data_IF_512418979654
#
_entry.id   IF_512418979654
#
_cell.length_a   1.000
_cell.length_b   1.000
_cell.length_c   1.000
_cell.angle_alpha   90.00
_cell.angle_beta   90.00
_cell.angle_gamma   90.00
#
_symmetry.space_group_name_H-M   'P 1'
#
loop_
_entity.id
_entity.type
_entity.pdbx_description
1 polymer ?
#
# COMPACT_ATOMS: atom_id res chain seq x y z
N UNK A 1 -35.86 25.20 96.64
CA UNK A 1 -35.25 26.54 95.44
C UNK A 1 -35.13 25.22 94.30
N UNK A 2 -35.62 25.86 92.86
CA UNK A 2 -34.90 25.99 91.66
C UNK A 2 -35.54 24.09 91.32
N UNK A 3 -35.87 24.46 90.21
CA UNK A 3 -36.11 23.52 89.58
C UNK A 3 -34.75 23.79 88.15
N UNK A 4 -34.98 23.13 86.84
CA UNK A 4 -35.70 22.37 85.79
C UNK A 4 -34.86 21.18 85.28
N UNK A 5 -35.51 20.43 84.23
CA UNK A 5 -35.61 19.90 82.64
C UNK A 5 -34.37 19.01 82.66
N UNK A 6 -34.74 17.79 81.95
CA UNK A 6 -35.82 17.84 80.55
C UNK A 6 -35.18 16.85 79.50
N UNK A 7 -36.05 16.03 78.29
CA UNK A 7 -35.46 15.27 77.22
C UNK A 7 -35.01 13.79 77.41
N UNK A 8 -35.96 12.89 77.08
CA UNK A 8 -35.60 12.75 75.78
C UNK A 8 -34.98 11.44 74.86
N UNK A 9 -35.42 9.78 74.78
CA UNK A 9 -35.13 8.88 74.06
C UNK A 9 -35.95 8.50 73.03
N UNK A 10 -36.54 9.10 72.19
CA UNK A 10 -36.80 8.08 71.05
C UNK A 10 -35.98 7.59 69.99
N UNK A 11 -36.04 6.23 69.90
CA UNK A 11 -34.73 6.00 68.75
C UNK A 11 -36.05 5.82 67.69
N UNK A 12 -35.11 6.46 66.51
CA UNK A 12 -35.96 6.42 64.91
C UNK A 12 -34.90 5.89 64.47
N UNK A 13 -35.20 4.33 64.28
CA UNK A 13 -34.36 3.55 63.25
C UNK A 13 -34.88 4.26 61.97
N UNK A 14 -34.16 4.61 61.36
CA UNK A 14 -33.47 5.04 59.40
C UNK A 14 -33.43 3.94 58.88
N UNK A 15 -33.97 2.72 58.22
CA UNK A 15 -33.54 2.07 57.13
C UNK A 15 -33.13 2.75 56.20
N UNK A 16 -31.94 2.73 55.69
CA UNK A 16 -31.35 3.21 54.62
C UNK A 16 -31.57 2.22 53.42
N UNK A 17 -32.21 2.19 52.86
CA UNK A 17 -33.03 1.77 51.30
C UNK A 17 -31.67 2.17 50.32
N UNK A 18 -31.04 1.75 50.03
CA UNK A 18 -30.07 1.87 49.41
C UNK A 18 -29.94 1.40 47.92
N UNK A 19 -31.47 2.00 46.80
CA UNK A 19 -31.52 1.37 45.70
C UNK A 19 -30.47 1.66 45.10
N UNK A 20 -29.50 0.76 44.18
CA UNK A 20 -29.00 0.36 42.97
C UNK A 20 -29.88 0.62 41.94
N UNK A 21 -29.33 2.17 41.38
CA UNK A 21 -29.80 1.98 39.97
C UNK A 21 -28.60 1.50 39.20
N UNK A 22 -28.37 0.43 38.81
CA UNK A 22 -28.23 -0.11 37.74
C UNK A 22 -28.40 0.76 36.39
N UNK A 23 -27.68 1.47 35.95
CA UNK A 23 -27.89 2.23 34.75
C UNK A 23 -27.66 0.89 33.55
N UNK A 24 -28.86 1.03 33.31
CA UNK A 24 -28.85 -0.34 32.03
C UNK A 24 -28.69 0.34 30.47
N UNK A 25 -27.54 -0.05 30.17
CA UNK A 25 -26.82 0.61 28.63
C UNK A 25 -27.97 0.37 28.17
N UNK A 26 -28.39 1.54 27.09
CA UNK A 26 -29.23 0.98 25.86
C UNK A 26 -28.28 0.38 24.22
N UNK A 27 -28.11 -0.83 24.87
CA UNK A 27 -26.91 -1.52 23.80
C UNK A 27 -27.43 -2.38 22.60
N UNK A 28 -27.27 -1.87 21.47
CA UNK A 28 -27.83 -2.16 20.36
C UNK A 28 -27.47 -3.79 19.89
N UNK A 29 -28.44 -4.81 20.15
CA UNK A 29 -28.41 -6.46 20.01
C UNK A 29 -27.72 -6.79 18.76
N UNK A 30 -27.64 -6.34 17.62
CA UNK A 30 -26.50 -5.74 16.18
C UNK A 30 -25.19 -5.69 16.32
N UNK A 31 -24.87 -5.00 17.34
CA UNK A 31 -23.67 -4.17 17.51
C UNK A 31 -22.72 -4.90 16.59
N UNK A 32 -21.89 -6.03 16.92
CA UNK A 32 -21.17 -7.30 16.06
C UNK A 32 -21.12 -7.10 14.48
N UNK A 33 -22.76 -7.04 13.87
CA UNK A 33 -22.92 -7.66 12.65
C UNK A 33 -22.38 -5.16 11.80
N UNK A 34 -23.07 -4.78 12.89
CA UNK A 34 -22.95 -3.15 11.99
C UNK A 34 -21.13 -3.20 12.39
N UNK A 35 -20.42 -2.96 13.44
CA UNK A 35 -18.88 -2.88 13.58
C UNK A 35 -18.66 -3.61 12.75
N UNK A 36 -18.89 -4.98 12.10
CA UNK A 36 -17.97 -5.63 10.97
C UNK A 36 -17.90 -5.42 9.68
N UNK A 37 -18.85 -4.09 8.95
CA UNK A 37 -19.13 -3.48 8.07
C UNK A 37 -17.64 -3.20 7.45
N UNK A 38 -16.56 -4.02 6.01
CA UNK A 38 -16.13 -4.09 5.44
C UNK A 38 -15.63 -2.59 5.02
N UNK A 39 -16.98 -1.55 4.60
CA UNK A 39 -16.47 0.01 4.18
C UNK A 39 -15.88 0.48 5.04
N UNK A 40 -16.29 0.56 6.15
CA UNK A 40 -15.09 1.19 7.62
C UNK A 40 -13.48 1.21 7.01
N UNK A 41 -13.39 -0.16 7.06
CA UNK A 41 -11.98 -0.11 6.51
C UNK A 41 -11.17 -0.05 4.86
N UNK A 42 -12.38 -0.37 4.03
CA UNK A 42 -11.80 0.52 2.89
C UNK A 42 -11.46 1.54 3.10
N UNK A 43 -12.54 2.98 3.82
CA UNK A 43 -12.20 4.15 3.83
C UNK A 43 -11.23 4.19 4.56
N UNK A 44 -10.52 3.82 5.46
CA UNK A 44 -9.72 3.84 6.42
C UNK A 44 -8.47 3.80 5.60
N UNK A 45 -8.49 3.27 4.34
CA UNK A 45 -6.85 2.59 3.80
C UNK A 45 -7.34 3.89 2.21
N UNK A 46 -8.80 4.09 2.39
CA UNK A 46 -8.46 5.25 1.08
C UNK A 46 -8.25 6.91 1.57
N UNK A 47 -8.13 6.94 2.86
CA UNK A 47 -7.75 7.99 3.76
C UNK A 47 -6.72 8.01 3.46
N UNK A 48 -5.78 7.09 4.25
CA UNK A 48 -4.39 6.83 3.84
C UNK A 48 -3.97 7.51 2.63
N UNK A 49 -4.65 7.11 1.96
CA UNK A 49 -3.93 6.93 0.05
C UNK A 49 -4.74 8.35 -0.16
N UNK A 50 -5.25 8.90 0.19
CA UNK A 50 -5.21 10.40 0.00
C UNK A 50 -4.32 11.53 0.96
N UNK A 51 -4.12 10.86 1.98
CA UNK A 51 -2.54 11.41 3.10
C UNK A 51 -1.26 11.26 2.35
N UNK A 52 -1.30 10.01 1.86
CA UNK A 52 0.00 9.36 1.01
C UNK A 52 0.50 10.50 -0.51
N UNK A 53 -0.80 10.75 -1.02
CA UNK A 53 -0.97 11.59 -2.49
C UNK A 53 -0.82 13.32 -1.99
N UNK A 54 -0.78 13.78 -0.84
CA UNK A 54 -1.40 14.98 -0.36
C UNK A 54 0.14 15.40 0.21
N UNK A 55 0.83 14.36 0.96
CA UNK A 55 1.83 14.45 1.73
C UNK A 55 3.18 14.06 0.90
N UNK A 56 2.97 13.44 -1.09
CA UNK A 56 3.82 13.58 -1.92
C UNK A 56 4.95 11.96 -1.52
N UNK A 57 4.45 11.06 -0.97
CA UNK A 57 5.49 9.96 -0.71
C UNK A 57 5.79 9.19 -2.35
N UNK A 58 7.00 8.72 -2.13
CA UNK A 58 7.90 8.12 -3.18
C UNK A 58 6.97 6.64 -3.66
N UNK A 59 6.86 6.32 -4.45
CA UNK A 59 6.45 4.79 -4.42
C UNK A 59 6.62 3.72 -3.72
N UNK A 60 7.97 3.50 -3.41
CA UNK A 60 8.51 2.56 -2.66
C UNK A 60 8.01 2.69 -1.14
N UNK A 61 8.12 4.12 -0.68
CA UNK A 61 7.98 4.60 0.57
C UNK A 61 6.10 4.30 0.61
N UNK A 62 5.43 4.71 0.06
CA UNK A 62 3.83 4.51 0.03
C UNK A 62 3.58 2.88 0.16
N UNK A 63 4.27 1.85 -0.18
CA UNK A 63 4.23 0.66 -0.60
C UNK A 63 4.74 0.06 1.24
N UNK A 64 5.67 0.75 1.61
CA UNK A 64 6.03 0.86 3.33
C UNK A 64 4.78 1.03 4.11
N UNK A 65 4.01 2.14 3.70
CA UNK A 65 3.23 2.82 4.63
C UNK A 65 2.13 1.22 4.54
N UNK A 66 1.40 1.34 3.54
CA UNK A 66 0.41 -0.11 3.32
C UNK A 66 0.42 -0.71 3.91
N UNK A 67 1.38 -1.66 4.13
CA UNK A 67 2.12 -3.15 4.66
C UNK A 67 2.30 -2.65 5.78
N UNK A 68 2.91 -2.25 6.84
CA UNK A 68 2.67 -2.23 7.92
C UNK A 68 1.27 -1.89 8.57
N UNK A 69 0.88 -0.90 7.74
CA UNK A 69 -0.56 -0.33 8.73
C UNK A 69 -1.78 -1.71 8.62
N UNK A 70 -1.43 -2.23 7.28
CA UNK A 70 -2.51 -3.59 7.02
C UNK A 70 -1.89 -4.36 7.80
N UNK A 71 -0.80 -4.68 7.99
CA UNK A 71 -0.30 -6.09 9.05
C UNK A 71 -0.70 -5.45 10.60
N UNK A 72 -1.09 -4.28 10.98
CA UNK A 72 -1.72 -4.11 12.12
C UNK A 72 -2.91 -4.69 12.80
N UNK A 73 -3.76 -4.43 11.81
CA UNK A 73 -5.36 -4.56 11.29
C UNK A 73 -5.11 -5.83 11.44
N UNK A 74 -4.71 -6.59 10.46
CA UNK A 74 -4.07 -8.42 10.08
C UNK A 74 -4.30 -8.86 11.42
N UNK A 75 -3.35 -8.56 12.42
CA UNK A 75 -2.91 -9.18 13.50
C UNK A 75 -4.05 -9.49 14.46
N UNK A 76 -4.93 -8.04 14.93
CA UNK A 76 -5.87 -7.85 15.36
C UNK A 76 -6.64 -8.85 14.91
N UNK A 77 -7.13 -9.10 13.44
CA UNK A 77 -7.84 -9.66 12.94
C UNK A 77 -7.98 -10.93 13.47
N UNK A 78 -7.02 -11.62 13.08
CA UNK A 78 -6.08 -13.04 13.21
C UNK A 78 -6.20 -13.37 14.68
N UNK A 79 -6.67 -12.50 15.39
CA UNK A 79 -6.30 -12.68 17.21
C UNK A 79 -7.84 -13.05 17.59
N UNK A 80 -8.78 -12.60 16.51
CA UNK A 80 -10.02 -12.62 16.74
C UNK A 80 -11.09 -14.27 16.14
N UNK A 81 -10.15 -14.41 14.93
CA UNK A 81 -10.96 -15.33 14.42
C UNK A 81 -9.82 -16.73 13.89
N UNK A 82 -10.40 -17.73 14.55
CA UNK A 82 -9.43 -19.13 14.68
C UNK A 82 -9.56 -19.56 12.92
N UNK A 83 -9.77 -19.11 12.25
CA UNK A 83 -9.71 -18.99 10.55
C UNK A 83 -8.83 -18.67 9.90
N UNK A 84 -7.89 -17.53 10.63
CA UNK A 84 -6.82 -16.71 10.38
C UNK A 84 -5.96 -16.97 11.27
N UNK A 85 -4.64 -16.93 10.54
CA UNK A 85 -3.21 -17.27 11.76
C UNK A 85 -2.20 -16.35 11.66
N UNK A 86 -2.04 -15.88 12.42
CA UNK A 86 -1.30 -14.53 12.94
C UNK A 86 0.22 -14.94 12.04
N UNK A 87 0.73 -13.92 11.49
CA UNK A 87 2.16 -13.45 10.45
C UNK A 87 3.72 -13.56 11.43
N UNK A 88 3.41 -13.92 12.61
CA UNK A 88 4.51 -13.81 13.41
C UNK A 88 4.92 -15.07 13.41
N UNK A 89 6.60 -15.14 12.88
CA UNK A 89 7.12 -16.58 12.56
C UNK A 89 6.81 -16.82 11.15
N UNK A 90 6.24 -15.72 10.04
CA UNK A 90 6.51 -16.05 8.97
C UNK A 90 6.87 -15.68 7.99
N UNK A 91 6.76 -14.11 8.75
CA UNK A 91 7.54 -12.54 8.13
C UNK A 91 9.04 -12.55 9.06
N UNK A 92 9.61 -12.21 8.02
CA UNK A 92 11.34 -11.58 8.35
C UNK A 92 11.27 -10.67 10.24
N UNK A 93 11.94 -11.58 11.05
CA UNK A 93 11.52 -10.79 12.63
C UNK A 93 10.48 -10.62 13.57
N UNK A 94 9.02 -10.56 12.64
CA UNK A 94 8.43 -10.12 13.05
C UNK A 94 7.80 -10.95 14.35
N UNK A 95 7.33 -11.10 15.49
CA UNK A 95 7.21 -11.44 16.60
C UNK A 95 5.92 -11.48 17.14
N UNK A 96 5.29 -12.82 18.02
CA UNK A 96 3.86 -12.87 18.35
C UNK A 96 3.53 -11.47 18.67
N UNK A 97 2.25 -11.01 18.15
CA UNK A 97 1.51 -9.46 18.65
C UNK A 97 0.80 -10.19 19.74
N UNK A 98 0.59 -8.84 21.04
CA UNK A 98 -0.46 -8.95 21.95
C UNK A 98 -1.28 -9.96 21.87
N UNK A 99 -1.87 -10.98 22.90
CA UNK A 99 -2.76 -11.63 22.67
C UNK A 99 -4.15 -10.82 23.40
N UNK A 100 -5.14 -11.16 22.98
CA UNK A 100 -6.50 -10.33 23.63
C UNK A 100 -6.89 -11.17 25.25
N UNK A 101 -7.65 -10.65 26.25
CA UNK A 101 -7.46 -11.36 27.34
C UNK A 101 -8.82 -12.22 27.41
N UNK A 102 -8.26 -13.18 27.82
CA UNK A 102 -9.11 -14.44 27.64
C UNK A 102 -10.50 -14.07 28.68
N UNK A 103 -11.45 -15.21 27.77
CA UNK A 103 -13.17 -15.00 28.37
C UNK A 103 -13.43 -13.63 28.27
N UNK A 104 -12.63 -12.43 27.69
CA UNK A 104 -13.77 -10.95 28.00
C UNK A 104 -14.07 -11.00 26.29
N UNK A 105 -14.50 -9.62 26.18
CA UNK A 105 -15.62 -9.76 24.81
C UNK A 105 -15.13 -8.39 23.80
N UNK A 106 -14.42 -8.73 22.90
CA UNK A 106 -14.15 -7.90 22.30
C UNK A 106 -14.68 -7.55 21.17
N UNK A 107 -14.75 -6.37 20.25
CA UNK A 107 -14.65 -5.44 18.84
C UNK A 107 -13.54 -5.76 17.78
N UNK A 108 -13.40 -6.94 17.04
CA UNK A 108 -11.81 -6.94 16.12
C UNK A 108 -12.15 -6.11 14.98
N UNK A 109 -13.31 -6.30 14.54
CA UNK A 109 -13.25 -4.69 13.47
C UNK A 109 -13.30 -3.25 14.19
N UNK A 110 -13.18 -3.32 15.40
CA UNK A 110 -13.59 -1.92 16.20
C UNK A 110 -11.43 -1.43 16.10
N UNK A 111 -10.97 -2.63 16.65
CA UNK A 111 -9.64 -2.87 16.84
C UNK A 111 -8.83 -2.63 15.81
N UNK A 112 -9.01 -3.23 14.87
CA UNK A 112 -8.79 -3.65 13.94
C UNK A 112 -8.29 -2.08 12.75
N UNK A 113 -9.44 -1.12 12.72
CA UNK A 113 -9.72 -0.48 12.46
C UNK A 113 -8.39 1.24 12.88
N UNK A 114 -8.58 0.77 14.55
CA UNK A 114 -7.40 1.59 15.50
C UNK A 114 -6.31 0.93 15.25
N UNK A 115 -6.01 -0.11 15.22
CA UNK A 115 -4.25 -0.49 15.19
C UNK A 115 -4.24 0.16 13.52
N UNK A 116 -5.13 0.01 12.54
CA UNK A 116 -4.38 0.55 11.03
C UNK A 116 -4.45 1.77 11.03
N UNK A 117 -5.41 2.70 11.58
CA UNK A 117 -5.28 3.85 11.93
C UNK A 117 -4.10 4.75 12.28
N UNK A 118 -3.92 3.51 13.65
CA UNK A 118 -2.85 4.61 14.64
C UNK A 118 -1.08 4.36 13.70
N UNK A 119 -1.05 2.75 12.81
CA UNK A 119 0.18 2.71 12.26
C UNK A 119 0.01 3.70 10.84
N UNK A 120 -0.75 3.55 10.48
CA UNK A 120 -0.99 4.46 8.98
C UNK A 120 -0.57 5.84 9.33
N UNK A 121 -1.51 6.87 10.73
CA UNK A 121 -0.66 7.71 10.91
C UNK A 121 0.49 8.50 11.56
N UNK A 122 1.20 6.99 11.86
CA UNK A 122 2.50 7.39 12.48
C UNK A 122 3.92 7.51 11.07
N UNK A 123 3.37 6.95 9.94
CA UNK A 123 4.31 6.93 8.92
C UNK A 123 3.84 8.13 7.78
N UNK A 124 3.13 8.94 8.38
CA UNK A 124 3.02 10.13 7.04
C UNK A 124 2.87 11.48 8.10
N UNK A 125 3.20 12.28 7.53
CA UNK A 125 3.47 13.99 7.54
C UNK A 125 2.22 14.58 7.76
N UNK A 126 0.90 14.20 7.37
CA UNK A 126 -0.38 15.36 7.70
C UNK A 126 -0.89 14.34 8.61
N UNK A 127 -0.93 13.99 9.92
CA UNK A 127 -1.34 13.55 10.86
C UNK A 127 -2.53 14.14 11.33
N UNK A 128 -2.90 15.38 11.11
CA UNK A 128 -4.11 16.04 11.71
C UNK A 128 -5.20 15.33 10.40
N UNK A 129 -4.86 15.07 9.14
CA UNK A 129 -5.97 14.01 8.34
C UNK A 129 -6.43 13.00 8.63
N UNK A 130 -5.53 12.40 9.24
CA UNK A 130 -5.84 10.56 9.80
C UNK A 130 -6.76 11.16 11.34
N UNK A 131 -6.18 11.86 12.02
CA UNK A 131 -6.52 12.32 13.37
C UNK A 131 -8.15 12.78 13.20
N UNK A 132 -8.52 14.01 12.39
CA UNK A 132 -10.17 14.19 12.10
C UNK A 132 -10.59 13.08 11.23
N UNK A 133 -10.08 12.06 10.38
CA UNK A 133 -10.95 11.10 10.29
C UNK A 133 -11.51 9.91 11.34
N UNK A 134 -10.08 9.65 12.06
CA UNK A 134 -10.59 8.97 13.43
C UNK A 134 -11.72 9.54 14.06
N UNK A 135 -11.61 10.69 14.15
CA UNK A 135 -12.65 11.28 15.01
C UNK A 135 -14.37 10.94 14.34
N UNK A 136 -14.06 11.16 13.18
CA UNK A 136 -15.34 10.73 11.82
C UNK A 136 -15.77 9.77 12.17
N UNK A 137 -15.15 8.24 12.29
CA UNK A 137 -15.38 7.34 12.62
C UNK A 137 -15.50 6.40 14.01
N UNK A 138 -14.55 7.29 14.90
CA UNK A 138 -15.18 7.05 16.12
C UNK A 138 -16.86 7.44 16.70
N UNK A 139 -17.23 8.06 16.02
CA UNK A 139 -18.41 9.34 15.99
C UNK A 139 -19.07 7.91 15.40
N UNK A 140 -18.86 7.47 14.21
CA UNK A 140 -19.95 6.45 13.59
C UNK A 140 -20.24 5.41 14.57
N UNK A 141 -18.93 4.36 15.36
CA UNK A 141 -18.71 3.91 16.00
C UNK A 141 -19.46 3.99 17.41
N UNK A 142 -19.36 5.10 18.30
CA UNK A 142 -19.96 5.42 18.97
C UNK A 142 -21.87 4.90 18.69
N UNK A 143 -22.37 5.83 17.59
CA UNK A 143 -23.40 5.44 16.98
C UNK A 143 -23.91 4.09 16.92
N UNK A 144 -23.31 2.93 16.87
CA UNK A 144 -23.49 1.85 17.08
C UNK A 144 -24.74 1.08 18.17
N UNK A 145 -24.33 2.00 19.13
CA UNK A 145 -24.29 1.33 20.97
C UNK A 145 -23.71 0.10 21.27
N UNK A 146 -22.39 -0.27 20.87
CA UNK A 146 -21.99 -1.32 21.54
C UNK A 146 -21.86 -1.11 23.03
N UNK A 147 -21.46 -2.25 23.92
CA UNK A 147 -21.04 -1.90 25.12
C UNK A 147 -19.68 -1.12 25.49
N UNK A 148 -20.33 -0.07 26.12
CA UNK A 148 -18.97 0.95 26.61
C UNK A 148 -17.43 -0.12 27.28
N UNK A 149 -17.89 -0.84 27.90
CA UNK A 149 -16.42 -1.99 28.04
C UNK A 149 -16.29 -2.59 27.07
N UNK A 150 -17.06 -2.92 26.13
CA UNK A 150 -16.26 -3.77 25.01
C UNK A 150 -15.49 -2.32 24.15
N UNK A 151 -16.36 -1.32 23.54
CA UNK A 151 -15.56 -0.84 23.03
C UNK A 151 -14.35 -0.03 23.14
N UNK A 152 -14.01 0.21 24.65
CA UNK A 152 -12.72 0.69 25.44
C UNK A 152 -11.86 0.17 25.20
N UNK A 153 -12.51 -1.69 25.76
CA UNK A 153 -11.44 -3.16 25.64
C UNK A 153 -10.84 -2.96 24.13
N UNK A 154 -11.71 -2.52 23.40
CA UNK A 154 -11.52 -3.30 21.57
C UNK A 154 -10.30 -2.12 21.07
N UNK A 155 -11.14 -0.83 21.83
CA UNK A 155 -9.95 0.36 21.38
C UNK A 155 -8.39 0.45 21.82
N UNK A 156 -8.10 -0.18 23.23
CA UNK A 156 -7.04 -0.90 24.06
C UNK A 156 -6.38 -1.41 23.25
N UNK A 157 -6.49 -2.58 22.90
CA UNK A 157 -6.24 -3.76 22.16
C UNK A 157 -6.03 -3.29 20.87
N UNK A 158 -6.21 -2.74 20.08
CA UNK A 158 -5.84 -2.20 18.35
C UNK A 158 -4.94 -1.02 18.67
N UNK A 159 -4.76 -0.50 20.03
CA UNK A 159 -3.81 0.34 20.15
C UNK A 159 -2.44 -0.51 20.56
N UNK A 160 -2.78 -1.54 21.83
CA UNK A 160 -1.41 -1.95 21.92
C UNK A 160 -0.72 -3.33 20.62
N UNK A 161 -1.53 -3.48 19.92
CA UNK A 161 -1.09 -4.22 18.17
C UNK A 161 -0.19 -3.26 17.73
N UNK A 162 -0.96 -2.22 17.36
CA UNK A 162 -0.61 -0.73 16.71
C UNK A 162 0.90 -0.56 17.39
N UNK A 163 1.42 -0.31 18.63
CA UNK A 163 2.71 0.18 19.44
C UNK A 163 3.57 -1.47 19.36
N UNK A 164 3.12 -2.76 18.94
CA UNK A 164 4.06 -3.53 18.52
C UNK A 164 4.47 -3.50 17.13
N UNK A 165 3.45 -3.42 16.00
CA UNK A 165 3.75 -3.18 14.95
C UNK A 165 4.70 -2.10 14.12
N UNK A 166 4.44 -0.74 15.47
CA UNK A 166 5.22 0.51 15.67
C UNK A 166 6.83 0.15 16.01
N UNK A 167 6.82 -0.60 16.69
CA UNK A 167 8.09 -1.29 17.61
C UNK A 167 8.70 -1.79 16.44
N UNK A 168 7.86 -2.93 15.62
CA UNK A 168 8.94 -3.53 14.63
C UNK A 168 9.36 -2.84 13.44
N UNK A 169 8.62 -2.07 12.65
CA UNK A 169 8.97 -1.16 12.03
C UNK A 169 10.27 -0.29 12.09
N UNK A 170 10.45 0.17 13.20
CA UNK A 170 11.18 0.99 13.96
C UNK A 170 12.48 0.36 13.72
N UNK A 171 12.64 -1.03 13.52
CA UNK A 171 13.76 -1.88 13.40
C UNK A 171 14.21 -2.14 11.80
N UNK A 172 13.55 -1.29 10.43
CA UNK A 172 13.67 -2.13 9.54
C UNK A 172 14.64 -1.26 8.57
N UNK A 173 15.22 -0.52 8.67
CA UNK A 173 16.65 0.37 8.28
C UNK A 173 16.39 1.14 8.05
N UNK A 174 14.72 2.06 7.51
CA UNK A 174 14.36 3.38 7.12
C UNK A 174 14.71 4.13 7.40
N UNK A 175 15.00 4.96 9.05
CA UNK A 175 15.20 5.79 9.50
C UNK A 175 16.46 6.00 9.19
N UNK A 176 17.56 5.00 8.88
CA UNK A 176 18.89 4.87 8.53
C UNK A 176 19.15 5.58 7.61
N UNK A 177 18.27 5.24 6.97
CA UNK A 177 18.45 5.45 5.32
C UNK A 177 18.43 6.42 5.29
N UNK A 178 17.56 7.34 5.55
CA UNK A 178 17.46 8.96 5.46
C UNK A 178 18.73 9.55 5.56
N UNK A 179 19.67 8.87 6.13
CA UNK A 179 20.93 9.76 6.12
C UNK A 179 22.19 9.25 5.19
N UNK A 180 21.61 8.00 4.43
CA UNK A 180 22.92 7.55 3.28
C UNK A 180 23.22 8.54 2.84
N UNK A 181 24.23 8.62 1.66
CA UNK A 181 24.48 8.97 0.66
C UNK A 181 23.59 9.12 -0.86
N UNK A 182 23.15 10.36 -1.16
CA UNK A 182 22.80 10.25 -2.44
C UNK A 182 23.11 9.52 -3.53
N UNK A 183 22.49 8.88 -4.22
CA UNK A 183 22.92 8.15 -5.68
C UNK A 183 24.39 9.39 -6.83
N UNK A 184 25.44 8.98 -6.90
CA UNK A 184 26.56 9.13 -7.27
C UNK A 184 26.40 9.21 -8.57
N UNK A 185 26.28 10.30 -9.28
CA UNK A 185 26.58 10.41 -11.08
C UNK A 185 27.58 10.80 -11.30
N UNK A 186 28.00 9.93 -12.34
CA UNK A 186 29.10 9.35 -13.44
C UNK A 186 28.80 9.61 -14.67
N UNK A 187 30.48 10.28 -15.43
CA UNK A 187 30.15 10.69 -16.62
C UNK A 187 29.89 9.29 -17.52
N UNK A 188 29.71 7.96 -17.04
CA UNK A 188 29.83 6.83 -18.04
C UNK A 188 28.72 6.79 -18.46
N UNK A 189 28.36 6.89 -20.40
CA UNK A 189 27.27 6.74 -21.02
C UNK A 189 26.29 6.34 -20.99
N UNK A 190 26.16 5.12 -20.41
CA UNK A 190 25.28 4.36 -20.04
C UNK A 190 24.52 4.06 -18.74
N UNK A 191 24.80 5.12 -17.85
CA UNK A 191 24.78 4.96 -16.53
C UNK A 191 23.45 6.40 -16.31
N UNK A 192 23.02 6.02 -15.56
CA UNK A 192 21.64 6.77 -15.23
C UNK A 192 21.71 8.59 -14.87
N UNK A 193 21.06 9.45 -15.63
CA UNK A 193 21.14 10.80 -15.16
C UNK A 193 19.93 11.45 -15.06
N UNK A 194 19.42 12.62 -14.00
CA UNK A 194 18.83 13.34 -13.58
C UNK A 194 17.87 13.87 -14.92
N UNK A 195 16.74 13.23 -15.23
CA UNK A 195 16.39 14.05 -16.74
C UNK A 195 15.60 15.17 -16.75
N UNK A 196 14.89 15.97 -17.60
CA UNK A 196 14.05 17.61 -17.36
C UNK A 196 12.61 16.85 -17.22
N UNK A 197 12.20 18.00 -16.64
CA UNK A 197 12.44 19.28 -16.59
C UNK A 197 12.76 19.58 -15.13
N UNK A 198 13.11 18.60 -14.20
CA UNK A 198 13.22 18.89 -12.99
C UNK A 198 14.99 18.59 -12.33
N UNK A 199 15.14 17.49 -13.20
CA UNK A 199 16.96 17.47 -13.14
C UNK A 199 17.08 16.77 -11.30
N UNK A 200 15.89 15.99 -11.20
CA UNK A 200 15.62 15.23 -9.35
C UNK A 200 16.69 14.14 -9.27
N UNK A 201 17.38 14.22 -7.67
CA UNK A 201 18.19 13.27 -7.84
C UNK A 201 17.34 11.90 -7.82
N UNK A 202 18.14 10.69 -7.65
CA UNK A 202 17.96 9.47 -7.76
C UNK A 202 16.83 9.15 -6.33
N UNK A 203 15.57 8.74 -6.48
CA UNK A 203 14.76 8.71 -5.52
C UNK A 203 15.18 7.05 -4.56
N UNK A 204 15.35 7.16 -3.60
CA UNK A 204 15.36 5.77 -2.78
C UNK A 204 16.71 5.19 -3.30
N UNK A 205 17.91 5.69 -3.33
CA UNK A 205 19.12 4.84 -3.85
C UNK A 205 19.57 3.83 -2.69
N UNK A 206 18.86 3.61 -1.25
CA UNK A 206 19.76 2.82 -0.53
C UNK A 206 18.31 1.99 -0.34
N UNK A 207 17.35 1.94 -1.02
CA UNK A 207 15.40 1.07 -0.92
C UNK A 207 16.27 -0.38 -0.49
N UNK A 208 17.09 -1.17 -1.14
CA UNK A 208 17.93 -2.11 -1.18
C UNK A 208 18.26 -2.79 0.14
N UNK A 209 18.44 -1.71 0.99
CA UNK A 209 18.96 -2.32 2.44
C UNK A 209 17.81 -1.84 3.71
N UNK A 210 16.33 -1.90 3.34
CA UNK A 210 15.19 -2.00 3.76
C UNK A 210 15.54 -3.18 4.04
N UNK A 211 14.38 -3.69 5.69
CA UNK A 211 14.05 -5.35 5.63
C UNK A 211 13.11 -5.61 4.72
N UNK A 212 13.34 -7.00 3.86
CA UNK A 212 11.83 -7.51 3.50
C UNK A 212 11.06 -8.13 4.37
N UNK A 213 10.02 -7.87 3.77
CA UNK A 213 8.66 -9.17 4.75
C UNK A 213 8.55 -10.77 4.58
N UNK A 214 9.18 -11.15 3.56
CA UNK A 214 9.29 -12.52 2.78
C UNK A 214 10.51 -13.21 2.10
N UNK A 215 11.11 -11.77 1.66
CA UNK A 215 12.43 -12.08 1.13
C UNK A 215 13.32 -12.18 1.67
N UNK A 216 14.45 -13.49 1.28
CA UNK A 216 15.61 -13.55 2.28
C UNK A 216 16.78 -12.70 1.90
N UNK A 217 16.30 -12.19 0.98
CA UNK A 217 17.41 -10.46 0.62
C UNK A 217 16.79 -10.27 -0.72
N UNK A 218 17.01 -8.51 -0.55
CA UNK A 218 16.70 -8.25 -2.10
C UNK A 218 16.95 -8.27 -3.20
N UNK A 219 18.12 -8.91 -3.57
CA UNK A 219 18.67 -9.95 -4.48
C UNK A 219 18.09 -11.14 -4.71
N UNK A 220 17.12 -11.59 -4.38
CA UNK A 220 16.79 -12.66 -4.33
C UNK A 220 16.18 -13.41 -5.60
N UNK A 221 15.24 -12.29 -6.33
CA UNK A 221 14.79 -12.40 -7.51
C UNK A 221 15.25 -11.52 -8.50
N UNK A 222 16.64 -11.26 -8.64
CA UNK A 222 17.91 -10.43 -9.43
C UNK A 222 17.23 -11.34 -10.89
N UNK A 223 16.94 -10.33 -11.72
CA UNK A 223 16.66 -9.92 -13.47
C UNK A 223 17.73 -10.92 -14.11
N UNK A 224 17.54 -11.09 -15.55
CA UNK A 224 18.59 -10.51 -16.12
C UNK A 224 18.98 -9.51 -16.49
N UNK A 225 20.36 -9.18 -16.89
CA UNK A 225 20.82 -7.60 -16.80
C UNK A 225 19.98 -6.95 -18.11
N UNK A 226 20.04 -5.54 -18.12
CA UNK A 226 19.71 -4.88 -19.28
C UNK A 226 20.56 -5.48 -20.45
N UNK A 227 20.13 -4.89 -21.63
CA UNK A 227 21.29 -4.86 -22.70
C UNK A 227 21.84 -4.13 -22.72
N UNK A 228 22.92 -4.90 -23.60
CA UNK A 228 24.53 -3.70 -23.31
C UNK A 228 24.11 -2.80 -24.32
N UNK A 229 24.71 -1.50 -23.21
CA UNK A 229 24.79 -0.25 -24.06
C UNK A 229 25.64 0.13 -25.31
N UNK A 230 25.51 0.76 -26.42
CA UNK A 230 25.40 0.46 -27.71
C UNK A 230 24.64 1.58 -28.50
N UNK A 231 26.17 2.23 -29.00
CA UNK A 231 25.60 3.15 -29.96
C UNK A 231 25.81 3.38 -32.19
N UNK A 232 25.95 1.75 -31.69
CA UNK A 232 26.20 0.83 -33.18
C UNK A 232 24.36 0.67 -33.44
N UNK A 233 24.41 1.44 -34.66
CA UNK A 233 23.15 1.20 -35.62
C UNK A 233 23.10 -0.33 -36.50
N UNK A 234 22.07 -1.01 -35.67
CA UNK A 234 21.70 -2.40 -35.68
C UNK A 234 22.08 -3.29 -34.48
N UNK A 235 22.91 -2.96 -33.88
CA UNK A 235 22.80 -3.70 -32.61
C UNK A 235 21.54 -3.50 -31.11
N UNK A 236 21.17 -4.91 -30.78
CA UNK A 236 20.23 -5.10 -29.95
C UNK A 236 20.00 -4.26 -29.37
N UNK A 237 20.49 -3.13 -28.40
CA UNK A 237 19.95 -1.81 -27.92
C UNK A 237 19.49 -0.84 -28.88
N UNK A 238 19.95 -0.50 -29.84
CA UNK A 238 19.27 0.06 -31.11
C UNK A 238 17.92 0.01 -30.97
N UNK A 239 18.01 -1.22 -31.35
CA UNK A 239 16.92 -1.75 -31.86
C UNK A 239 15.66 -1.62 -30.59
N UNK A 240 16.12 -1.91 -29.37
CA UNK A 240 14.98 -1.54 -28.61
C UNK A 240 14.80 -0.17 -27.91
N UNK A 241 15.59 0.20 -28.35
CA UNK A 241 15.39 2.22 -28.69
C UNK A 241 14.66 2.71 -29.36
N UNK A 242 14.81 2.16 -30.66
CA UNK A 242 13.85 2.37 -31.69
C UNK A 242 12.65 1.98 -31.56
N UNK A 243 11.92 0.72 -30.57
CA UNK A 243 10.98 0.48 -30.33
C UNK A 243 10.46 1.39 -29.06
N UNK A 244 11.09 2.09 -28.37
CA UNK A 244 10.39 3.42 -27.71
C UNK A 244 10.27 4.04 -28.44
N UNK A 245 11.71 4.78 -29.30
CA UNK A 245 11.13 6.18 -30.43
C UNK A 245 9.98 6.28 -30.62
N UNK A 246 9.45 4.65 -31.46
CA UNK A 246 8.36 5.03 -32.38
C UNK A 246 7.31 4.04 -32.10
N UNK A 247 6.90 4.08 -30.49
CA UNK A 247 6.26 2.90 -29.86
C UNK A 247 4.93 3.74 -29.46
N UNK A 248 5.07 5.44 -30.00
CA UNK A 248 3.80 6.11 -29.86
C UNK A 248 4.12 6.64 -31.52
N UNK A 249 3.82 6.60 -32.43
CA UNK A 249 3.08 7.03 -34.09
C UNK A 249 1.61 7.95 -34.16
N UNK A 250 1.60 8.99 -34.40
CA UNK A 250 0.18 9.52 -34.86
C UNK A 250 -0.53 9.22 -35.33
N UNK A 251 0.14 8.17 -36.57
CA UNK A 251 0.26 7.65 -38.31
C UNK A 251 -0.87 5.99 -38.10
N UNK A 252 -0.16 5.70 -36.06
CA UNK A 252 -1.18 4.04 -35.85
C UNK A 252 -2.45 4.17 -35.26
N UNK A 253 -3.25 3.72 -35.91
CA UNK A 253 -4.59 2.93 -35.82
C UNK A 253 -4.57 2.96 -34.06
N UNK A 254 -4.06 2.50 -33.46
CA UNK A 254 -4.24 2.27 -32.01
C UNK A 254 -3.55 3.57 -31.06
N UNK A 255 -3.05 4.75 -31.48
CA UNK A 255 -1.94 5.61 -31.21
C UNK A 255 -3.19 5.88 -30.24
N UNK A 256 -4.53 6.89 -30.06
CA UNK A 256 -4.84 7.22 -28.84
C UNK A 256 -5.25 6.33 -27.87
N UNK A 257 -5.65 4.55 -28.43
CA UNK A 257 -5.74 3.78 -27.41
C UNK A 257 -4.17 3.23 -26.22
N UNK A 258 -3.22 3.33 -27.07
CA UNK A 258 -2.02 3.32 -26.42
C UNK A 258 -1.53 4.54 -26.10
N UNK A 259 -1.85 5.87 -26.01
CA UNK A 259 -1.78 7.13 -25.51
C UNK A 259 -2.71 7.28 -23.82
N UNK A 260 -4.37 6.83 -23.98
CA UNK A 260 -5.24 6.31 -22.87
C UNK A 260 -4.50 5.40 -21.81
N UNK A 261 -4.00 4.06 -22.48
CA UNK A 261 -3.08 3.07 -21.89
C UNK A 261 -2.23 3.75 -20.83
N UNK A 262 -1.07 4.73 -21.78
CA UNK A 262 -0.31 5.02 -20.77
C UNK A 262 -0.49 6.07 -19.94
N UNK A 263 -1.53 7.47 -20.09
CA UNK A 263 -2.09 8.07 -19.24
C UNK A 263 -2.47 7.10 -17.46
N UNK A 264 -3.33 6.31 -18.40
CA UNK A 264 -4.39 5.48 -17.19
C UNK A 264 -2.97 5.08 -15.76
N UNK A 265 -1.95 4.36 -16.38
CA UNK A 265 -0.91 3.95 -15.86
C UNK A 265 0.24 4.60 -15.37
N UNK A 266 0.18 6.08 -15.52
CA UNK A 266 1.22 7.07 -15.51
C UNK A 266 1.76 6.86 -13.96
N UNK A 267 0.50 6.98 -12.98
CA UNK A 267 0.70 6.59 -11.53
C UNK A 267 1.95 7.53 -10.90
N UNK A 268 2.35 8.71 -11.33
CA UNK A 268 3.54 9.11 -11.21
C UNK A 268 3.45 10.41 -10.62
N UNK A 269 3.69 10.54 -8.92
CA UNK A 269 3.38 11.74 -8.03
C UNK A 269 4.41 12.82 -8.29
N UNK A 270 5.18 12.38 -8.90
CA UNK A 270 5.99 13.87 -9.44
C UNK A 270 5.84 14.63 -11.05
N UNK A 271 5.02 14.63 -11.09
CA UNK A 271 4.28 15.27 -12.65
C UNK A 271 4.76 16.63 -12.46
N UNK A 272 5.66 17.27 -12.65
CA UNK A 272 5.54 18.58 -12.67
C UNK A 272 5.23 19.78 -14.17
N UNK A 273 4.31 20.57 -13.83
CA UNK A 273 3.88 21.28 -14.53
C UNK A 273 4.28 22.71 -14.71
N UNK A 274 5.03 22.96 -15.77
CA UNK A 274 5.44 24.03 -16.13
C UNK A 274 4.46 25.44 -17.10
N UNK A 275 4.20 26.48 -16.39
CA UNK A 275 3.14 27.39 -17.25
C UNK A 275 4.14 28.88 -16.79
N UNK A 276 4.59 28.79 -17.65
CA UNK A 276 5.24 30.68 -17.46
C UNK A 276 6.53 30.15 -16.48
N UNK A 277 5.92 31.31 -15.30
CA UNK A 277 7.13 31.35 -14.07
C UNK A 277 6.31 30.58 -12.99
N UNK A 278 5.38 29.17 -13.17
CA UNK A 278 4.38 28.77 -12.47
C UNK A 278 5.22 27.32 -12.43
N UNK A 279 5.29 26.90 -11.33
CA UNK A 279 5.55 25.46 -11.17
C UNK A 279 4.53 24.63 -10.08
N UNK A 280 3.86 23.95 -10.59
CA UNK A 280 2.79 23.22 -9.91
C UNK A 280 2.89 21.68 -10.25
N UNK A 281 3.02 20.58 -9.67
CA UNK A 281 2.76 19.28 -9.27
C UNK A 281 1.26 18.65 -9.50
N UNK A 282 1.06 17.47 -10.51
CA UNK A 282 0.03 17.34 -10.48
C UNK A 282 -0.18 15.99 -9.81
N UNK A 283 -1.53 15.88 -8.94
CA UNK A 283 -1.56 14.85 -7.91
C UNK A 283 -2.10 14.10 -8.70
N UNK A 284 -1.53 12.75 -8.48
CA UNK A 284 -1.18 11.57 -9.41
C UNK A 284 -1.39 10.10 -7.43
N UNK A 285 -2.02 8.95 -7.79
CA UNK A 285 -1.62 7.92 -7.02
C UNK A 285 -0.08 7.34 -7.47
N UNK A 286 0.58 7.33 -6.42
CA UNK A 286 1.88 6.08 -7.04
C UNK A 286 1.14 4.62 -7.76
N UNK A 287 1.43 3.33 -8.03
CA UNK A 287 1.20 2.63 -8.59
C UNK A 287 1.04 1.96 -7.24
N UNK A 288 1.53 1.38 -6.36
CA UNK A 288 1.20 0.81 -5.59
C UNK A 288 -0.53 0.90 -4.49
N UNK A 289 -0.43 2.34 -4.65
CA UNK A 289 -1.52 3.08 -4.27
C UNK A 289 -3.12 2.42 -5.20
N UNK A 290 -2.97 2.55 -6.55
CA UNK A 290 -3.10 1.87 -7.54
C UNK A 290 -4.06 0.85 -7.72
N UNK A 291 -2.77 -0.48 -6.87
CA UNK A 291 -3.29 -1.83 -6.37
C UNK A 291 -4.16 -1.82 -5.68
N UNK A 292 -3.78 -0.60 -4.40
CA UNK A 292 -4.70 -0.58 -3.30
C UNK A 292 -5.83 -0.16 -3.57
N UNK A 293 -6.16 0.55 -4.36
CA UNK A 293 -7.35 0.65 -4.88
C UNK A 293 -8.32 -0.14 -5.80
N UNK A 294 -7.02 -0.82 -6.42
CA UNK A 294 -7.83 -2.33 -7.07
C UNK A 294 -8.25 -3.62 -5.87
N UNK A 295 -7.68 -3.48 -4.82
CA UNK A 295 -8.25 -4.40 -3.98
C UNK A 295 -9.68 -4.00 -2.65
N UNK A 296 -9.80 -2.49 -3.03
CA UNK A 296 -11.12 -2.13 -2.68
C UNK A 296 -11.95 -2.71 -3.18
N UNK A 297 -12.14 -2.27 -4.97
CA UNK A 297 -12.69 -2.61 -5.76
C UNK A 297 -12.86 -4.10 -6.32
N UNK A 298 -12.45 -5.12 -6.12
CA UNK A 298 -11.78 -6.29 -6.00
C UNK A 298 -12.80 -7.00 -4.45
N UNK A 299 -12.62 -6.56 -3.24
CA UNK A 299 -13.56 -7.05 -1.82
C UNK A 299 -14.35 -6.16 -2.40
N UNK A 300 -15.16 -5.12 -2.66
CA UNK A 300 -16.37 -5.01 -2.62
C UNK A 300 -17.19 -5.66 -3.88
N UNK A 301 -16.44 -5.90 -5.11
CA UNK A 301 -17.63 -6.97 -6.17
C UNK A 301 -17.34 -8.03 -6.29
N UNK A 302 -16.63 -8.92 -4.60
CA UNK A 302 -16.74 -10.15 -4.15
C UNK A 302 -17.43 -10.32 -2.88
N UNK A 303 -17.88 -9.24 -2.60
CA UNK A 303 -18.85 -8.64 -1.34
C UNK A 303 -18.24 -9.88 0.06
N UNK A 304 -16.55 -9.43 0.10
CA UNK A 304 -15.89 -9.76 0.65
C UNK A 304 -16.26 -9.25 2.06
N UNK A 305 -16.15 -9.98 3.06
CA UNK A 305 -16.03 -9.37 4.74
C UNK A 305 -15.13 -8.89 5.53
N UNK A 306 -15.29 -8.46 6.48
CA UNK A 306 -13.94 -7.76 6.62
C UNK A 306 -12.85 -8.23 6.80
N UNK A 307 -12.68 -9.63 7.85
CA UNK A 307 -11.50 -10.31 7.35
C UNK A 307 -11.09 -10.60 6.26
N UNK A 308 -11.74 -11.40 5.33
CA UNK A 308 -11.44 -11.73 3.73
C UNK A 308 -10.23 -10.12 3.38
N UNK A 309 -11.43 -8.95 3.11
CA UNK A 309 -10.49 -7.76 2.95
C UNK A 309 -9.66 -7.28 3.88
N UNK A 310 -9.14 -7.39 4.80
CA UNK A 310 -8.17 -7.63 5.47
C UNK A 310 -7.10 -8.20 5.09
N UNK A 311 -7.22 -9.53 4.92
CA UNK A 311 -6.37 -10.49 4.03
C UNK A 311 -5.75 -9.77 2.88
N UNK A 312 -6.74 -9.31 2.05
CA UNK A 312 -6.59 -9.21 0.76
C UNK A 312 -5.42 -7.73 0.87
N UNK A 313 -5.51 -6.85 1.54
CA UNK A 313 -5.16 -5.51 1.65
C UNK A 313 -3.52 -5.93 2.28
N UNK A 314 -3.48 -6.98 3.13
CA UNK A 314 -2.37 -6.94 3.61
C UNK A 314 -1.22 -7.77 2.97
N UNK A 315 -1.87 -9.28 2.47
CA UNK A 315 -0.78 -9.86 1.44
C UNK A 315 -0.62 -9.01 0.21
N UNK A 316 -1.83 -8.32 -0.62
CA UNK A 316 -1.47 -7.15 -1.57
C UNK A 316 -0.35 -6.05 -1.41
N UNK A 317 -0.04 -5.27 -0.08
CA UNK A 317 0.84 -4.72 0.71
C UNK A 317 1.87 -5.48 0.88
N UNK A 318 2.62 -6.57 1.57
CA UNK A 318 3.46 -7.42 1.26
C UNK A 318 3.99 -7.49 -0.26
N UNK A 319 3.40 -8.26 -0.69
CA UNK A 319 3.91 -8.19 -2.35
C UNK A 319 4.46 -6.69 -2.84
N UNK A 320 3.57 -6.12 -2.69
CA UNK A 320 3.86 -4.38 -3.18
C UNK A 320 5.55 -3.93 -2.68
N UNK A 321 5.53 -4.14 -1.17
CA UNK A 321 7.07 -3.90 -0.75
C UNK A 321 8.22 -4.51 -1.24
N UNK A 322 7.98 -5.90 -0.90
CA UNK A 322 9.17 -6.96 -1.53
C UNK A 322 9.03 -6.63 -2.93
N UNK A 323 8.42 -6.23 -3.57
CA UNK A 323 8.31 -6.00 -5.66
C UNK A 323 8.88 -4.57 -5.66
N UNK A 324 8.90 -3.86 -4.28
CA UNK A 324 10.06 -2.75 -4.70
C UNK A 324 11.14 -2.73 -4.04
N UNK A 325 11.60 -3.40 -2.78
CA UNK A 325 12.90 -3.63 -2.81
C UNK A 325 13.30 -4.10 -3.75
N UNK A 326 12.46 -5.65 -4.05
CA UNK A 326 13.70 -6.15 -5.22
C UNK A 326 13.93 -5.76 -6.65
N UNK A 327 12.89 -5.18 -6.83
CA UNK A 327 13.08 -3.73 -8.40
C UNK A 327 13.90 -2.67 -7.82
N UNK A 328 14.13 -1.79 -6.66
CA UNK A 328 15.20 -1.19 -6.39
C UNK A 328 17.05 -1.58 -6.09
N UNK A 329 16.77 -2.54 -5.78
CA UNK A 329 18.21 -3.26 -6.02
C UNK A 329 18.66 -3.25 -7.31
N UNK A 330 17.92 -4.08 -8.13
CA UNK A 330 18.47 -3.79 -9.55
C UNK A 330 18.23 -2.71 -9.95
N UNK A 331 17.28 -1.99 -9.73
CA UNK A 331 17.95 -0.39 -10.56
C UNK A 331 18.91 0.18 -9.92
N UNK A 332 19.28 0.18 -8.75
CA UNK A 332 20.35 0.99 -8.67
C UNK A 332 21.95 0.14 -8.89
N UNK A 333 21.65 -1.34 -9.00
CA UNK A 333 22.72 -2.04 -9.14
C UNK A 333 23.28 -2.31 -10.72
N UNK A 334 22.02 -1.85 -11.75
CA UNK A 334 22.10 -1.52 -13.13
C UNK A 334 22.91 0.02 -13.19
N UNK A 335 22.06 0.54 -12.88
CA UNK A 335 22.06 2.20 -12.66
C UNK A 335 21.96 2.61 -14.51
N UNK A 336 21.36 1.82 -15.18
CA UNK A 336 20.42 2.11 -16.64
C UNK A 336 20.15 3.76 -17.04
N UNK A 337 20.23 4.26 -17.92
CA UNK A 337 19.75 4.99 -18.63
C UNK A 337 18.46 5.16 -18.99
N UNK A 338 17.49 6.43 -19.31
CA UNK A 338 16.28 6.44 -19.46
C UNK A 338 16.49 6.78 -20.96
N UNK A 339 15.22 6.12 -22.06
CA UNK A 339 15.29 6.19 -23.42
C UNK A 339 15.27 7.41 -23.82
N UNK A 340 14.57 9.01 -23.14
CA UNK A 340 14.64 10.14 -23.27
C UNK A 340 16.17 10.83 -23.85
N UNK A 341 17.69 10.05 -23.00
CA UNK A 341 18.66 10.19 -22.62
C UNK A 341 19.28 10.02 -23.83
N UNK A 342 19.24 8.27 -24.31
CA UNK A 342 20.01 8.13 -25.09
C UNK A 342 19.39 8.93 -26.98
N UNK A 343 17.79 8.69 -26.90
CA UNK A 343 17.13 9.29 -28.08
C UNK A 343 17.32 10.80 -28.14
N UNK A 344 17.86 11.68 -27.11
CA UNK A 344 17.83 12.78 -27.34
C UNK A 344 19.75 13.30 -27.89
N UNK A 345 21.00 12.58 -27.47
CA UNK A 345 21.68 12.71 -27.76
C UNK A 345 21.99 11.58 -28.74
N UNK A 346 21.55 10.85 -29.29
CA UNK A 346 21.74 10.17 -30.35
C UNK A 346 21.17 9.92 -31.61
N UNK A 347 19.68 10.23 -31.43
CA UNK A 347 18.81 10.49 -32.62
C UNK A 347 17.60 10.77 -33.07
N UNK A 348 17.69 12.18 -32.15
CA UNK A 348 16.27 13.32 -32.43
C UNK A 348 16.18 13.94 -30.77
N UNK A 349 17.12 15.52 -31.04
CA UNK A 349 17.30 16.03 -29.92
C UNK A 349 15.41 16.77 -29.39
N UNK A 350 14.91 16.80 -30.25
CA UNK A 350 13.85 17.79 -29.55
C UNK A 350 12.30 16.54 -29.43
N UNK A 351 13.12 14.98 -29.63
CA UNK A 351 11.56 13.98 -28.92
C UNK A 351 11.46 14.21 -27.58
N UNK A 352 10.18 14.06 -27.02
CA UNK A 352 9.80 13.97 -26.11
C UNK A 352 8.90 12.80 -25.67
N UNK A 353 9.44 11.97 -24.58
CA UNK A 353 8.18 10.88 -24.13
C UNK A 353 6.92 11.41 -24.25
N UNK A 354 5.83 10.38 -24.18
CA UNK A 354 4.31 11.04 -23.63
C UNK A 354 4.35 11.28 -21.95
N UNK A 355 5.09 10.43 -20.95
CA UNK A 355 5.05 10.60 -19.67
C UNK A 355 6.19 10.83 -19.44
N UNK A 356 6.16 12.05 -18.42
CA UNK A 356 7.52 12.66 -17.78
C UNK A 356 8.21 11.45 -17.12
N UNK A 357 9.30 11.56 -17.34
CA UNK A 357 10.75 10.68 -17.06
C UNK A 357 10.48 10.30 -15.61
N UNK A 358 10.59 9.19 -14.88
CA UNK A 358 10.11 9.55 -13.57
C UNK A 358 11.87 9.55 -12.61
N UNK A 359 12.21 9.60 -11.32
CA UNK A 359 13.68 10.70 -11.16
C UNK A 359 13.96 9.06 -10.32
N UNK A 360 14.94 8.01 -11.42
CA UNK A 360 15.25 6.93 -10.75
C UNK A 360 15.49 5.99 -11.93
N UNK A 361 16.66 5.11 -11.79
CA UNK A 361 17.21 4.35 -13.14
C UNK A 361 16.27 3.89 -13.95
N UNK A 362 16.72 3.26 -14.97
CA UNK A 362 15.42 2.43 -15.80
C UNK A 362 15.10 1.04 -15.27
N UNK A 363 16.57 0.29 -15.40
CA UNK A 363 15.91 -1.17 -15.47
C UNK A 363 15.78 -1.88 -14.03
N UNK A 364 15.35 -2.96 -13.41
CA UNK A 364 13.70 -2.51 -14.26
C UNK A 364 12.46 -2.01 -14.40
N UNK A 365 11.50 -2.14 -14.85
CA UNK A 365 10.13 -1.24 -14.73
C UNK A 365 9.53 -1.37 -13.35
N UNK A 366 9.48 -0.73 -12.76
CA UNK A 366 8.71 -0.53 -10.83
C UNK A 366 7.26 -1.03 -11.12
N UNK A 367 6.95 -0.62 -12.45
CA UNK A 367 5.18 -0.66 -12.80
C UNK A 367 4.66 -2.16 -13.35
N UNK A 368 6.23 -2.89 -13.62
CA UNK A 368 5.72 -4.03 -14.30
C UNK A 368 6.00 -5.12 -12.70
N UNK A 369 6.89 -5.01 -12.35
CA UNK A 369 7.27 -5.76 -11.13
C UNK A 369 6.28 -5.67 -10.15
N UNK A 370 5.87 -4.62 -9.66
CA UNK A 370 4.58 -4.53 -8.66
C UNK A 370 3.59 -4.99 -8.74
N UNK A 371 3.12 -4.45 -10.22
CA UNK A 371 1.82 -4.98 -10.69
C UNK A 371 1.56 -6.64 -11.20
N UNK A 372 2.82 -6.86 -11.45
CA UNK A 372 3.00 -8.79 -11.59
C UNK A 372 2.62 -9.04 -10.38
N UNK A 373 3.88 -8.72 -8.92
CA UNK A 373 3.49 -9.33 -7.94
C UNK A 373 2.01 -8.81 -7.29
N UNK A 374 1.64 -7.92 -7.56
CA UNK A 374 -0.10 -7.37 -6.93
C UNK A 374 -1.07 -8.18 -7.32
N UNK A 375 -0.83 -8.31 -8.86
CA UNK A 375 -1.98 -9.36 -9.67
C UNK A 375 -2.08 -10.99 -9.35
N UNK A 376 -0.82 -11.77 -9.18
CA UNK A 376 -0.44 -12.69 -8.50
C UNK A 376 -1.31 -13.29 -7.53
N UNK A 377 -1.12 -11.99 -6.35
CA UNK A 377 -2.12 -12.17 -4.88
C UNK A 377 -3.63 -12.08 -4.64
N UNK A 378 -4.11 -11.07 -5.79
CA UNK A 378 -4.72 -11.12 -6.32
C UNK A 378 -5.69 -12.16 -6.70
N UNK A 379 -5.40 -12.54 -8.05
CA UNK A 379 -5.39 -14.15 -9.03
C UNK A 379 -5.59 -14.87 -7.73
N UNK A 380 -4.72 -15.16 -6.82
CA UNK A 380 -4.67 -16.37 -6.19
C UNK A 380 -6.07 -15.97 -4.79
N UNK A 381 -6.37 -14.70 -4.26
CA UNK A 381 -7.31 -14.47 -3.34
C UNK A 381 -9.05 -14.42 -3.89
N UNK A 382 -8.99 -14.48 -5.36
CA UNK A 382 -10.62 -13.87 -5.65
C UNK A 382 -10.24 -15.25 -7.18
N UNK A 383 -9.82 -15.23 -7.33
CA UNK A 383 -9.51 -16.42 -8.85
C UNK A 383 -8.76 -15.52 -10.10
N UNK A 384 -8.25 -16.78 -11.31
CA UNK A 384 -7.92 -16.23 -12.28
C UNK A 384 -8.74 -15.00 -13.02
N UNK A 385 -9.80 -15.83 -13.39
CA UNK A 385 -10.97 -14.88 -14.13
C UNK A 385 -11.92 -14.08 -13.56
N UNK A 386 -10.97 -13.32 -12.53
CA UNK A 386 -11.70 -12.38 -11.67
C UNK A 386 -12.08 -10.61 -12.62
N UNK A 387 -12.85 -10.73 -13.42
CA UNK A 387 -12.99 -9.52 -14.32
C UNK A 387 -13.45 -8.13 -13.16
N UNK A 388 -13.03 -7.24 -13.37
CA UNK A 388 -13.58 -5.88 -12.86
C UNK A 388 -13.24 -4.59 -13.33
N UNK A 389 -14.23 -3.90 -13.09
CA UNK A 389 -13.73 -2.72 -13.90
C UNK A 389 -13.26 -1.68 -12.64
N UNK A 390 -12.06 -1.17 -13.48
CA UNK A 390 -11.23 -0.12 -12.29
C UNK A 390 -11.55 1.16 -12.42
N UNK A 391 -12.03 2.15 -11.73
CA UNK A 391 -12.25 3.47 -11.38
C UNK A 391 -11.74 4.30 -10.54
N UNK A 392 -10.39 3.41 -10.51
CA UNK A 392 -9.35 4.23 -9.31
C UNK A 392 -9.02 5.44 -9.95
N UNK A 393 -8.71 5.71 -10.95
CA UNK A 393 -8.43 6.84 -11.62
C UNK A 393 -9.36 7.59 -12.22
N UNK A 394 -10.73 7.63 -11.56
CA UNK A 394 -11.97 8.75 -12.90
C UNK A 394 -11.57 10.01 -10.98
N UNK A 395 -11.22 9.69 -10.24
CA UNK A 395 -10.97 11.03 -8.69
C UNK A 395 -9.70 11.67 -9.29
N UNK A 396 -8.77 11.81 -10.73
CA UNK A 396 -7.79 11.73 -10.67
C UNK A 396 -8.20 12.54 -12.73
N UNK A 397 -9.55 12.50 -12.55
CA UNK A 397 -9.92 12.83 -14.04
C UNK A 397 -9.42 11.69 -14.97
N UNK A 398 -9.54 10.86 -14.83
CA UNK A 398 -9.10 9.58 -15.84
C UNK A 398 -10.46 8.27 -16.08
N UNK A 399 -10.72 8.07 -17.55
CA UNK A 399 -11.93 7.38 -17.23
C UNK A 399 -11.99 5.72 -16.59
N UNK A 400 -12.70 5.21 -16.51
CA UNK A 400 -12.57 3.49 -15.99
C UNK A 400 -12.20 2.57 -17.19
N UNK A 401 -11.15 1.35 -17.25
CA UNK A 401 -10.96 0.64 -18.02
C UNK A 401 -11.35 -0.90 -16.94
N UNK A 402 -11.48 -1.75 -18.48
CA UNK A 402 -12.83 -3.03 -17.72
C UNK A 402 -11.26 -4.25 -17.92
N UNK A 403 -11.47 -4.63 -16.81
CA UNK A 403 -10.42 -5.49 -17.07
C UNK A 403 -10.79 -7.07 -17.29
N UNK A 404 -10.31 -8.40 -17.63
CA UNK A 404 -10.77 -9.55 -17.44
C UNK A 404 -9.87 -10.36 -16.29
N UNK A 405 -9.25 -9.99 -16.00
CA UNK A 405 -8.09 -10.93 -14.66
C UNK A 405 -7.01 -9.44 -14.44
N UNK A 406 -6.64 -9.66 -13.14
CA UNK A 406 -5.63 -8.88 -12.39
C UNK A 406 -4.50 -9.31 -13.37
N UNK A 407 -4.29 -10.01 -13.43
CA UNK A 407 -3.14 -10.53 -14.41
C UNK A 407 -3.17 -9.69 -15.56
N UNK A 408 -4.46 -9.92 -16.50
CA UNK A 408 -4.68 -8.53 -17.82
C UNK A 408 -4.22 -7.32 -17.45
N UNK A 409 -4.45 -6.63 -16.40
CA UNK A 409 -4.71 -5.16 -15.69
C UNK A 409 -2.55 -5.24 -15.48
N UNK A 410 -2.31 -6.23 -14.82
CA UNK A 410 -1.09 -6.36 -14.68
C UNK A 410 0.05 -5.95 -16.13
N UNK A 411 -0.42 -6.64 -16.82
CA UNK A 411 0.13 -6.90 -18.37
C UNK A 411 0.07 -5.40 -19.02
N UNK A 412 -1.19 -4.50 -19.07
CA UNK A 412 -1.26 -3.59 -19.62
C UNK A 412 -0.81 -2.53 -18.81
N UNK A 413 -0.49 -2.03 -17.77
CA UNK A 413 0.59 -1.64 -16.69
C UNK A 413 1.71 -1.48 -17.60
N UNK A 414 2.20 -3.02 -17.71
CA UNK A 414 3.76 -3.07 -17.91
C UNK A 414 4.21 -2.43 -18.98
N UNK A 415 2.87 -2.66 -20.36
CA UNK A 415 3.28 -2.18 -21.45
C UNK A 415 2.84 -1.08 -21.67
N UNK A 416 2.26 -0.13 -20.92
CA UNK A 416 1.88 1.08 -20.53
C UNK A 416 3.23 2.37 -20.73
N UNK A 417 4.08 1.72 -20.23
CA UNK A 417 5.49 1.95 -19.74
C UNK A 417 6.44 2.21 -21.08
N UNK A 418 6.12 1.57 -22.42
CA UNK A 418 6.09 1.51 -23.47
C UNK A 418 5.90 2.94 -24.10
N UNK A 419 4.87 2.62 -24.19
CA UNK A 419 3.53 3.55 -24.72
C UNK A 419 3.65 4.90 -24.44
N UNK A 420 4.48 5.41 -22.79
CA UNK A 420 4.82 6.19 -22.16
C UNK A 420 6.36 6.97 -22.48
N UNK A 421 6.96 6.11 -23.23
CA UNK A 421 8.30 6.61 -23.38
C UNK A 421 9.47 6.42 -22.51
N UNK A 422 9.14 5.42 -21.95
CA UNK A 422 10.31 5.85 -20.42
C UNK A 422 10.77 4.44 -19.91
N UNK A 423 10.11 3.42 -20.74
CA UNK A 423 11.20 2.37 -20.75
C UNK A 423 11.17 1.46 -21.71
N UNK A 424 12.20 0.41 -21.22
CA UNK A 424 12.87 -0.42 -22.50
C UNK A 424 12.06 -1.84 -23.00
N UNK A 425 11.81 -2.51 -23.78
CA UNK A 425 11.20 -4.14 -23.84
C UNK A 425 12.21 -4.91 -22.74
N UNK A 426 13.05 -4.86 -22.37
CA UNK A 426 13.71 -6.04 -21.61
C UNK A 426 13.34 -5.83 -19.80
N UNK A 427 13.19 -3.97 -19.68
CA UNK A 427 12.70 -3.84 -18.46
C UNK A 427 11.27 -4.10 -18.19
N UNK A 428 10.94 -3.86 -19.18
CA UNK A 428 8.76 -4.23 -18.60
C UNK A 428 9.01 -5.78 -18.83
N UNK A 429 9.36 -7.00 -19.70
CA UNK A 429 9.42 -7.74 -19.47
C UNK A 429 9.93 -8.42 -18.56
N UNK A 430 11.08 -8.88 -18.11
CA UNK A 430 11.91 -9.09 -17.15
C UNK A 430 11.19 -8.73 -15.82
N UNK A 431 10.67 -6.94 -15.67
CA UNK A 431 10.17 -6.58 -14.43
C UNK A 431 8.73 -7.36 -14.06
N UNK A 432 8.04 -7.96 -15.40
CA UNK A 432 7.06 -9.30 -15.18
C UNK A 432 7.45 -10.17 -14.73
N UNK A 433 8.17 -10.89 -15.20
CA UNK A 433 9.18 -12.07 -14.57
C UNK A 433 9.56 -11.89 -12.91
N UNK A 434 10.17 -11.11 -12.49
CA UNK A 434 10.55 -10.19 -11.40
C UNK A 434 9.50 -10.18 -10.18
N UNK A 435 8.16 -9.62 -11.00
CA UNK A 435 7.23 -9.88 -9.99
C UNK A 435 6.22 -10.91 -9.71
N UNK A 436 5.98 -11.33 -10.82
CA UNK A 436 5.57 -13.17 -10.82
C UNK A 436 6.36 -13.84 -9.68
N UNK A 437 7.49 -14.06 -9.61
CA UNK A 437 8.58 -14.39 -8.76
C UNK A 437 8.39 -14.14 -7.26
N UNK A 438 8.21 -13.06 -6.97
CA UNK A 438 7.86 -12.18 -5.83
C UNK A 438 6.56 -12.61 -5.25
N UNK A 439 4.81 -12.47 -6.02
CA UNK A 439 3.69 -12.43 -5.65
C UNK A 439 3.63 -14.17 -5.37
N UNK A 440 4.58 -14.90 -5.89
CA UNK A 440 4.86 -16.07 -5.59
C UNK A 440 5.51 -16.81 -4.38
N UNK A 441 6.22 -16.03 -3.92
CA UNK A 441 6.96 -15.95 -3.24
C UNK A 441 6.32 -15.46 -1.68
N UNK A 442 5.69 -14.30 -1.43
CA UNK A 442 4.54 -14.10 -0.68
C UNK A 442 4.28 -15.44 -0.20
N UNK A 443 3.12 -15.95 -0.93
CA UNK A 443 2.27 -16.82 -1.17
C UNK A 443 2.53 -18.24 -0.78
N UNK A 444 4.22 -18.70 -0.99
CA UNK A 444 4.62 -19.73 -0.92
C UNK A 444 5.30 -19.54 0.64
N UNK A 445 5.20 -18.30 0.94
CA UNK A 445 5.67 -17.83 2.53
C UNK A 445 4.52 -17.62 3.72
N UNK A 446 4.06 -16.98 3.07
CA UNK A 446 2.55 -16.66 4.28
C UNK A 446 1.16 -17.05 3.70
N UNK A 447 0.98 -18.29 4.70
CA UNK A 447 -0.06 -18.76 4.91
C UNK A 447 -1.24 -18.40 6.50
N UNK A 448 -2.12 -17.15 5.73
CA UNK A 448 -2.97 -16.22 6.09
C UNK A 448 -4.04 -17.22 6.95
N UNK A 449 -4.72 -18.54 6.31
CA UNK A 449 -5.30 -19.19 6.55
C UNK A 449 -4.86 -20.68 7.33
N UNK A 450 -5.92 -21.22 8.44
CA UNK A 450 -5.56 -22.52 8.76
C UNK A 450 -5.73 -23.76 7.73
N UNK A 451 -5.22 -24.31 7.50
CA UNK A 451 -5.43 -25.93 6.23
C UNK A 451 -6.37 -26.41 7.23
N UNK A 452 -7.76 -26.46 6.65
CA UNK A 452 -8.43 -27.79 7.06
C UNK A 452 -8.04 -29.01 6.82
N UNK A 453 -7.23 -29.73 7.42
CA UNK A 453 -7.28 -31.13 6.92
C UNK A 453 -8.09 -31.84 6.42
N UNK A 454 -8.85 -31.71 5.14
CA UNK A 454 -9.76 -33.22 4.78
C UNK A 454 -9.32 -33.86 5.24
N UNK A 455 -9.40 -34.93 6.41
CA UNK A 455 -9.17 -35.73 6.95
C UNK A 455 -10.45 -37.06 5.96
N UNK A 456 -9.58 -36.61 5.07
CA UNK A 456 -10.13 -38.23 3.87
C UNK A 456 -10.51 -39.64 4.58
#
# INVERSE_FOLDING_TARGET
MNLPAKLTSGLLLLLLSVTFFSCEEDVNPNYAEEAADPERYHRAVKQLTDVIVHDIFSPPVAARIYSYSNLAAYEVMAAGDPAYQSLAGQITEFAEAPQPEEGLEYSFPVAALVAQCKVGKSLIFSEDKITKFEEELMAEILDIRMPSAVLERSVAYGQSVADHVIAYYDGDLYKQTRTYPKFSISDERSRWQPTPPDYMDGIEPSWKDIRPFTLDSAGQYKPLPPTEYSEEKGSRWYEEVMEVYTALDEEMPDYKERTAIAQFWDCNPYVSNIEGHLMFASKKISPGGHWINIVALACRQAEADLPRSVEAYTLTSLALMDGFISCWDEKYRSALLRPETFINRHIDEEWRPLLQTPPFPEHTSGHSVISRAAAVVLTDLFGDDFAFDDTSEEEYGLPMRSFESFLAASEEAALSRLYGGIHYRPAIDYGVDQGENVGNHVLRTVETRAQITEQQ
#
